data_IF_815656442121
#
_entry.id   IF_815656442121
#
_cell.length_a   1.000
_cell.length_b   1.000
_cell.length_c   1.000
_cell.angle_alpha   90.00
_cell.angle_beta   90.00
_cell.angle_gamma   90.00
#
_symmetry.space_group_name_H-M   'P 1'
#
loop_
_entity.id
_entity.type
_entity.pdbx_description
1 polymer ?
#
# COMPACT_ATOMS: atom_id res chain seq x y z
N UNK A 1 14.97 -17.57 -19.69
CA UNK A 1 14.68 -17.27 -18.89
C UNK A 1 14.84 -16.62 -18.30
N UNK A 2 14.48 -16.44 -18.24
CA UNK A 2 13.98 -16.51 -17.28
C UNK A 2 13.63 -14.98 -17.19
N UNK A 3 12.90 -15.82 -17.58
CA UNK A 3 11.97 -14.59 -17.68
C UNK A 3 12.45 -13.52 -16.74
N UNK A 4 11.55 -12.88 -17.01
CA UNK A 4 11.48 -11.34 -16.21
C UNK A 4 11.14 -10.93 -15.00
N UNK A 5 11.07 -11.64 -14.43
CA UNK A 5 11.04 -11.12 -13.34
C UNK A 5 11.12 -10.22 -12.66
N UNK A 6 11.94 -9.20 -13.35
CA UNK A 6 11.96 -7.85 -13.46
C UNK A 6 11.18 -6.90 -13.54
N UNK A 7 9.80 -7.39 -14.27
CA UNK A 7 8.82 -6.64 -14.85
C UNK A 7 7.47 -6.77 -13.73
N UNK A 8 7.56 -7.39 -12.99
CA UNK A 8 7.18 -7.64 -11.78
C UNK A 8 7.40 -7.01 -10.14
N UNK A 9 8.88 -6.41 -10.31
CA UNK A 9 9.39 -6.13 -9.27
C UNK A 9 8.28 -4.67 -8.63
N UNK A 10 8.26 -4.87 -7.04
CA UNK A 10 7.80 -3.19 -6.62
C UNK A 10 8.29 -3.64 -5.44
N UNK A 11 8.12 -2.49 -4.84
CA UNK A 11 8.35 -2.44 -3.37
C UNK A 11 6.98 -1.91 -2.20
N UNK A 12 7.04 -1.63 -1.44
CA UNK A 12 6.30 -1.04 -0.80
C UNK A 12 6.33 -0.45 0.53
N UNK A 13 5.36 0.45 0.47
CA UNK A 13 5.69 1.63 1.88
C UNK A 13 4.71 1.29 3.17
N UNK A 14 4.75 0.89 3.68
CA UNK A 14 3.73 0.32 4.82
C UNK A 14 3.46 1.59 5.44
N UNK A 15 2.13 1.94 5.73
CA UNK A 15 1.58 2.84 6.43
C UNK A 15 0.41 2.98 7.53
N UNK A 16 1.19 2.92 9.24
CA UNK A 16 0.01 2.58 9.75
C UNK A 16 0.36 2.66 11.05
N UNK A 17 -0.33 3.58 11.86
CA UNK A 17 -0.08 3.98 12.92
C UNK A 17 0.57 2.85 14.29
N UNK A 18 0.47 1.87 13.79
CA UNK A 18 0.09 0.24 14.65
C UNK A 18 1.77 0.01 14.71
N UNK A 19 3.19 0.37 15.07
CA UNK A 19 4.25 -0.42 15.10
C UNK A 19 4.50 -1.56 14.91
N UNK A 20 3.66 -2.69 15.60
CA UNK A 20 3.15 -3.77 15.52
C UNK A 20 3.03 -4.55 14.35
N UNK A 21 1.60 -3.99 13.70
CA UNK A 21 1.20 -4.21 12.07
C UNK A 21 2.74 -3.59 11.16
N UNK A 22 3.18 -2.55 11.28
CA UNK A 22 4.15 -2.80 10.40
C UNK A 22 5.23 -3.57 10.40
N UNK A 23 5.41 -3.96 11.67
CA UNK A 23 6.71 -5.36 12.00
C UNK A 23 5.78 -6.06 10.89
N UNK A 24 4.54 -6.46 11.15
CA UNK A 24 4.10 -7.86 10.96
C UNK A 24 4.07 -7.78 8.97
N UNK A 25 3.85 -6.42 9.11
CA UNK A 25 3.76 -6.18 7.34
C UNK A 25 5.16 -6.92 6.37
N UNK A 26 5.82 -6.23 7.24
CA UNK A 26 7.37 -6.03 7.16
C UNK A 26 8.03 -7.41 6.71
N UNK A 27 7.81 -8.46 7.70
CA UNK A 27 8.08 -9.57 7.81
C UNK A 27 7.32 -10.15 6.95
N UNK A 28 5.83 -9.94 6.60
CA UNK A 28 5.55 -10.94 5.43
C UNK A 28 5.78 -10.77 4.04
N UNK A 29 5.89 -9.28 4.00
CA UNK A 29 6.76 -9.12 2.47
C UNK A 29 8.10 -9.85 2.43
N UNK A 30 8.66 -9.18 3.02
CA UNK A 30 9.81 -9.72 2.74
C UNK A 30 10.37 -11.39 2.73
N UNK A 31 9.14 -11.96 3.77
CA UNK A 31 9.93 -13.50 3.42
C UNK A 31 8.99 -13.90 2.04
N UNK A 32 8.47 -13.18 1.57
CA UNK A 32 7.81 -13.56 0.32
C UNK A 32 8.72 -12.66 -0.89
N UNK A 33 10.21 -12.37 -0.63
CA UNK A 33 10.79 -11.37 -1.54
C UNK A 33 10.23 -10.45 -2.20
N UNK A 34 9.93 -9.33 -1.35
CA UNK A 34 8.99 -8.30 -1.71
C UNK A 34 9.79 -7.11 -0.68
N UNK A 35 10.53 -6.12 -0.95
CA UNK A 35 11.25 -5.43 -0.95
C UNK A 35 10.08 -3.85 -0.08
N UNK A 36 10.86 -3.61 1.29
CA UNK A 36 10.30 -2.86 1.92
C UNK A 36 10.68 -1.73 1.91
N UNK A 37 9.87 -0.77 1.01
CA UNK A 37 10.85 1.11 0.38
C UNK A 37 10.86 1.87 2.29
N UNK A 38 9.74 1.90 2.55
CA UNK A 38 9.99 2.59 4.26
C UNK A 38 8.74 2.24 4.69
N UNK A 39 8.59 2.99 5.76
CA UNK A 39 7.25 2.70 6.76
C UNK A 39 6.77 4.46 7.00
N UNK A 40 5.66 4.35 7.64
CA UNK A 40 4.80 5.75 8.02
C UNK A 40 3.87 5.83 9.02
N UNK A 41 3.93 6.32 10.07
CA UNK A 41 2.81 6.83 11.41
C UNK A 41 1.92 6.55 11.15
N UNK A 42 1.77 7.87 10.14
CA UNK A 42 0.69 8.50 9.65
C UNK A 42 0.49 9.35 8.42
N UNK A 43 -0.41 9.75 8.07
CA UNK A 43 -0.36 10.64 6.51
C UNK A 43 0.31 11.52 6.33
N UNK A 44 0.86 12.83 7.03
CA UNK A 44 1.91 13.86 6.76
C UNK A 44 3.31 12.86 6.45
N UNK A 45 3.79 11.66 7.30
CA UNK A 45 4.71 10.97 7.24
C UNK A 45 4.76 10.12 5.78
N UNK A 46 4.03 9.57 5.17
CA UNK A 46 3.88 8.87 4.25
C UNK A 46 3.72 9.76 2.94
N UNK A 47 3.16 10.84 2.87
CA UNK A 47 3.33 12.09 1.75
C UNK A 47 4.93 12.11 2.30
N UNK A 48 5.80 12.66 2.94
CA UNK A 48 6.71 13.01 2.81
C UNK A 48 7.85 11.77 2.58
N UNK A 49 7.53 10.41 2.83
CA UNK A 49 8.45 9.35 2.12
C UNK A 49 8.20 9.10 0.99
N UNK A 50 6.66 9.31 0.45
CA UNK A 50 6.53 9.24 -0.98
C UNK A 50 7.36 10.30 -2.06
N UNK A 51 7.04 11.21 -1.48
CA UNK A 51 8.30 12.47 -1.99
C UNK A 51 9.82 12.25 -2.12
N UNK A 52 10.28 11.26 -1.17
CA UNK A 52 11.67 10.75 -0.88
C UNK A 52 12.06 9.88 -2.03
N UNK A 53 10.79 8.90 -2.64
CA UNK A 53 11.22 8.05 -3.39
C UNK A 53 10.79 8.48 -4.48
N UNK A 54 11.04 9.53 -5.10
CA UNK A 54 9.95 9.87 -6.57
C UNK A 54 11.04 11.01 -7.37
N UNK A 55 11.92 9.97 -8.25
CA UNK A 55 11.21 9.15 -8.98
C UNK A 55 11.68 7.71 -8.42
N UNK A 56 10.54 6.85 -8.07
CA UNK A 56 10.90 5.13 -8.04
C UNK A 56 11.69 4.45 -8.75
N UNK A 57 12.53 3.95 -8.63
CA UNK A 57 13.43 2.60 -9.44
C UNK A 57 12.33 1.52 -10.13
N UNK A 58 11.91 1.48 -9.19
CA UNK A 58 10.37 0.41 -9.34
C UNK A 58 8.84 0.73 -8.76
N UNK A 59 7.90 0.37 -9.30
CA UNK A 59 6.71 0.94 -8.96
C UNK A 59 6.66 0.35 -7.39
N UNK A 60 6.24 1.30 -6.34
CA UNK A 60 6.07 1.64 -4.99
C UNK A 60 4.35 1.41 -4.80
N UNK A 61 4.24 0.40 -3.68
CA UNK A 61 2.77 0.37 -3.37
C UNK A 61 2.62 0.21 -2.10
N UNK A 62 1.62 1.53 -1.80
CA UNK A 62 1.34 1.94 -0.78
C UNK A 62 0.28 0.96 0.02
N UNK A 63 0.78 0.75 0.99
CA UNK A 63 -0.22 -0.10 2.21
C UNK A 63 -1.22 0.34 3.33
N UNK A 64 -1.96 0.66 3.05
CA UNK A 64 -2.21 2.12 3.99
C UNK A 64 -3.44 1.80 4.94
N UNK A 65 -3.45 1.94 5.85
CA UNK A 65 -4.57 1.65 7.30
C UNK A 65 -5.46 2.82 7.06
N UNK A 66 -7.00 2.38 7.31
CA UNK A 66 -7.53 3.72 7.32
C UNK A 66 -7.65 4.01 8.16
N UNK A 67 -7.54 3.27 10.07
CA UNK A 67 -7.94 3.80 11.32
C UNK A 67 -6.60 4.76 12.10
N UNK A 68 -5.80 6.11 11.52
CA UNK A 68 -5.13 6.75 11.67
C UNK A 68 -5.76 7.83 12.99
N UNK A 69 -4.85 8.12 13.64
CA UNK A 69 -5.44 9.46 14.79
C UNK A 69 -5.72 10.64 13.97
N UNK A 70 -4.90 11.29 12.99
CA UNK A 70 -5.11 12.61 12.19
C UNK A 70 -5.57 12.71 10.89
N UNK A 71 -5.41 11.52 10.55
CA UNK A 71 -6.30 11.57 9.31
C UNK A 71 -6.48 10.23 8.61
N UNK A 72 -8.02 9.87 7.87
CA UNK A 72 -8.31 8.56 7.89
C UNK A 72 -7.33 7.65 6.85
N UNK A 73 -6.93 6.76 6.64
CA UNK A 73 -6.67 6.19 5.01
C UNK A 73 -7.10 6.44 3.88
N UNK A 74 -8.41 6.60 3.92
CA UNK A 74 -9.25 7.01 2.62
C UNK A 74 -8.71 8.42 2.47
N UNK A 75 -8.65 9.64 3.07
CA UNK A 75 -8.45 10.93 3.62
C UNK A 75 -6.75 11.28 2.82
N UNK A 76 -6.02 10.32 2.89
CA UNK A 76 -4.68 9.96 2.53
C UNK A 76 -4.23 9.26 1.47
N UNK A 77 -5.29 8.52 0.97
CA UNK A 77 -5.31 8.30 -0.19
C UNK A 77 -6.31 9.34 -1.23
N UNK A 78 -6.93 10.16 -0.77
CA UNK A 78 -7.41 11.13 -2.11
C UNK A 78 -6.32 12.05 -1.79
N UNK A 79 -5.45 12.46 -1.15
CA UNK A 79 -4.39 13.11 -1.30
C UNK A 79 -3.23 12.96 -2.16
N UNK A 80 -3.19 11.77 -2.19
CA UNK A 80 -2.05 10.99 -2.31
C UNK A 80 -2.43 10.91 -4.33
N UNK A 81 -3.16 10.41 -4.52
CA UNK A 81 -4.14 9.90 -5.90
C UNK A 81 -4.30 11.55 -6.46
N UNK A 82 -4.74 12.58 -5.82
CA UNK A 82 -4.64 13.84 -6.19
C UNK A 82 -3.65 14.48 -6.74
N UNK A 83 -2.21 14.19 -6.31
CA UNK A 83 -0.94 14.62 -6.55
C UNK A 83 -0.26 13.58 -7.43
N UNK A 84 -0.50 12.35 -7.29
CA UNK A 84 -0.29 10.61 -7.85
C UNK A 84 -1.24 10.46 -8.73
N UNK A 85 -1.89 10.62 -9.57
CA UNK A 85 -3.26 9.76 -9.97
C UNK A 85 -2.74 8.43 -10.35
N UNK A 86 -1.69 7.76 -10.51
CA UNK A 86 -1.17 6.59 -11.44
C UNK A 86 -0.68 5.56 -10.08
N UNK A 87 -0.75 6.23 -8.50
CA UNK A 87 -0.09 5.45 -7.80
C UNK A 87 -0.86 4.36 -7.09
N UNK A 88 -0.44 3.02 -6.86
CA UNK A 88 -0.99 1.83 -6.14
C UNK A 88 -1.38 1.89 -4.93
N UNK A 89 -2.08 2.02 -4.18
CA UNK A 89 -2.52 2.15 -3.06
C UNK A 89 -3.10 0.54 -2.57
N UNK A 90 -3.31 0.10 -1.44
CA UNK A 90 -3.71 -1.28 -1.33
C UNK A 90 -4.40 -0.50 0.19
N UNK A 91 -5.35 -0.63 0.74
CA UNK A 91 -5.99 0.20 1.86
C UNK A 91 -6.51 -1.44 2.27
N UNK A 92 -5.77 -1.32 3.61
CA UNK A 92 -5.31 -3.00 4.57
C UNK A 92 -6.05 -2.20 5.93
N UNK A 93 -6.82 -2.47 6.58
CA UNK A 93 -8.03 -1.94 7.53
C UNK A 93 -8.76 -3.38 8.35
N UNK A 94 -9.00 -3.31 9.37
CA UNK A 94 -9.26 -4.35 10.88
C UNK A 94 -10.92 -4.36 9.93
N UNK A 95 -11.56 -2.94 9.94
CA UNK A 95 -12.94 -2.80 9.30
C UNK A 95 -13.02 -2.45 7.98
N UNK A 96 -13.68 -3.03 6.88
CA UNK A 96 -14.06 -2.73 5.82
C UNK A 96 -15.44 -2.67 5.64
N UNK A 97 -16.13 -1.50 5.91
CA UNK A 97 -17.77 -1.68 5.77
C UNK A 97 -18.05 -1.50 4.40
N UNK A 98 -19.14 -1.77 3.71
CA UNK A 98 -19.50 -1.28 2.42
C UNK A 98 -19.27 0.16 2.45
N UNK A 99 -19.44 0.89 3.04
CA UNK A 99 -19.15 2.34 2.64
C UNK A 99 -18.02 2.72 2.50
N UNK A 100 -17.18 1.90 3.61
CA UNK A 100 -15.53 2.69 3.22
C UNK A 100 -15.44 1.81 1.68
N UNK A 101 -15.51 0.53 1.49
CA UNK A 101 -15.01 -0.25 0.21
C UNK A 101 -15.48 0.48 -0.75
N UNK A 102 -16.30 1.38 -0.85
CA UNK A 102 -17.40 2.07 -1.88
C UNK A 102 -16.69 3.22 -2.16
N UNK A 103 -16.43 3.75 -0.74
CA UNK A 103 -15.33 5.02 -1.44
C UNK A 103 -14.22 4.55 -1.89
N UNK A 104 -13.54 4.08 -1.17
CA UNK A 104 -12.03 3.23 -2.06
C UNK A 104 -12.26 3.08 -3.52
N UNK A 105 -13.04 2.28 -4.18
CA UNK A 105 -13.38 2.25 -5.34
C UNK A 105 -13.46 3.55 -6.14
N UNK A 106 -14.24 4.41 -5.31
CA UNK A 106 -14.75 6.00 -6.15
C UNK A 106 -13.42 6.74 -6.23
N UNK A 107 -12.20 6.70 -5.20
CA UNK A 107 -11.24 7.27 -5.12
C UNK A 107 -9.72 6.66 -5.88
N UNK A 108 -10.27 5.21 -6.30
CA UNK A 108 -9.27 4.66 -7.45
C UNK A 108 -8.63 3.66 -6.64
N UNK A 109 -8.18 3.57 -4.97
CA UNK A 109 -7.97 2.75 -4.51
C UNK A 109 -7.61 1.24 -5.46
N UNK A 110 -6.46 0.41 -5.51
CA UNK A 110 -6.38 -1.08 -6.10
C UNK A 110 -7.14 -1.86 -5.31
N UNK A 111 -7.42 -2.04 -4.44
CA UNK A 111 -8.21 -2.99 -3.39
C UNK A 111 -8.07 -2.37 -1.82
N UNK A 112 -8.73 -3.40 -1.43
CA UNK A 112 -8.69 -3.27 0.04
C UNK A 112 -9.04 -4.60 0.26
N UNK A 113 -7.86 -4.71 1.45
CA UNK A 113 -7.90 -5.97 2.20
C UNK A 113 -8.06 -5.87 4.03
N UNK A 114 -8.36 -7.41 4.29
CA UNK A 114 -8.79 -7.06 5.72
C UNK A 114 -7.43 -7.49 6.40
N UNK A 115 -7.43 -6.84 7.64
CA UNK A 115 -6.25 -7.31 8.39
C UNK A 115 -5.96 -8.56 8.74
N UNK A 116 -7.28 -9.21 8.64
CA UNK A 116 -7.29 -10.72 8.94
C UNK A 116 -6.58 -11.71 7.57
N UNK A 117 -6.38 -11.26 6.42
CA UNK A 117 -5.74 -11.83 5.56
C UNK A 117 -4.43 -10.92 5.53
N UNK A 118 -3.47 -10.59 6.31
CA UNK A 118 -2.31 -10.40 5.96
C UNK A 118 -1.23 -11.19 5.09
N UNK A 119 -1.47 -12.32 5.87
CA UNK A 119 -0.32 -13.65 4.52
C UNK A 119 -0.82 -13.75 3.08
N UNK A 120 -2.04 -12.79 2.64
CA UNK A 120 -2.35 -12.72 1.42
C UNK A 120 -1.41 -11.88 0.40
N UNK A 121 -0.82 -10.76 1.36
CA UNK A 121 -0.79 -9.55 0.81
C UNK A 121 0.53 -9.77 -0.44
N UNK A 122 1.38 -10.43 -0.06
CA UNK A 122 2.04 -10.68 -1.33
C UNK A 122 1.64 -11.20 -2.76
N UNK A 123 0.53 -11.91 -2.44
CA UNK A 123 0.04 -12.59 -3.80
C UNK A 123 -0.98 -11.15 -4.30
N UNK A 124 -1.72 -10.50 -3.83
CA UNK A 124 -2.65 -9.25 -4.10
C UNK A 124 -1.70 -8.50 -4.45
N UNK A 125 -0.51 -7.94 -4.13
CA UNK A 125 0.79 -6.76 -4.15
C UNK A 125 0.54 -7.42 -6.00
N UNK A 126 1.26 -8.42 -6.15
CA UNK A 126 1.67 -9.16 -7.34
C UNK A 126 0.53 -9.44 -8.55
N UNK A 127 -0.50 -9.08 -8.04
CA UNK A 127 -1.92 -9.10 -8.66
C UNK A 127 -2.20 -8.30 -9.44
N UNK A 128 -2.25 -7.27 -8.25
CA UNK A 128 -2.52 -5.65 -8.56
C UNK A 128 -1.21 -4.75 -9.20
N UNK A 129 0.20 -4.93 -8.98
CA UNK A 129 0.92 -4.27 -10.00
C UNK A 129 0.88 -5.61 -11.30
N UNK A 130 0.50 -6.35 -11.63
CA UNK A 130 0.74 -7.18 -12.88
C UNK A 130 -0.49 -7.01 -13.84
N UNK A 131 -1.93 -6.40 -13.26
CA UNK A 131 -2.61 -5.65 -13.69
C UNK A 131 -2.54 -4.01 -14.29
N UNK A 132 -1.77 -3.59 -14.02
CA UNK A 132 -1.28 -1.87 -14.08
C UNK A 132 0.14 -2.07 -15.47
N UNK A 133 0.29 -3.20 -15.66
CA UNK A 133 1.33 -3.60 -17.30
C UNK A 133 0.39 -4.25 -18.26
#
# INVERSE_FOLDING_TARGET
>A
MISSPCAQKSTILIVDDDEDMRFLATVVFEDAGIAVAGEAKDGPEALTRLDELDPPPVPTVVLLDNQMPTMTGLEVAARILSDRPEQIIILFSAFLDPDVIAEAERLGIAACVSKREATNLPAIVRRVVASRT
#
